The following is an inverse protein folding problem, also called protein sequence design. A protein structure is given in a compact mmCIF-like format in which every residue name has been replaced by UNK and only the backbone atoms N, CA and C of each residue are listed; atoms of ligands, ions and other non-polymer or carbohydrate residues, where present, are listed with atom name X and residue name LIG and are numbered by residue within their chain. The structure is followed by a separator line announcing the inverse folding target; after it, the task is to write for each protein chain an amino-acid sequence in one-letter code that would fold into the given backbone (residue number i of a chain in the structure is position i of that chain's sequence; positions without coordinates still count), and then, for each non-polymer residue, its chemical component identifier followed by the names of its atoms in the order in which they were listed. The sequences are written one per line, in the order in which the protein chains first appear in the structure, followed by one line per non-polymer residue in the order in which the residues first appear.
data_IF_065538568919
#
_entry.id   IF_065538568919
#
_cell.length_a   1.000
_cell.length_b   1.000
_cell.length_c   1.000
_cell.angle_alpha   90.00
_cell.angle_beta   90.00
_cell.angle_gamma   90.00
#
_symmetry.space_group_name_H-M   'P 1'
#
loop_
_entity.id
_entity.type
_entity.pdbx_description
1 polymer ?
#
# COMPACT_ATOMS: atom_id res chain seq x y z
N UNK A 1 -2.40 -33.91 -51.42
CA UNK A 1 -2.80 -35.13 -51.15
C UNK A 1 -2.86 -35.66 -49.64
N UNK A 2 -4.28 -36.07 -49.57
CA UNK A 2 -4.92 -37.13 -49.03
C UNK A 2 -4.37 -37.44 -47.54
N UNK A 3 -4.89 -37.62 -46.65
CA UNK A 3 -6.25 -38.16 -46.43
C UNK A 3 -6.82 -38.20 -45.01
N UNK A 4 -8.14 -38.49 -45.00
CA UNK A 4 -8.73 -38.74 -43.68
C UNK A 4 -9.15 -39.68 -42.86
N UNK A 5 -9.44 -39.64 -42.00
CA UNK A 5 -10.22 -41.30 -41.00
C UNK A 5 -11.25 -40.58 -40.26
N UNK A 6 -12.44 -40.59 -40.10
CA UNK A 6 -13.30 -40.29 -39.51
C UNK A 6 -13.57 -42.25 -38.92
N UNK A 7 -14.04 -42.62 -37.22
CA UNK A 7 -14.81 -43.04 -37.45
C UNK A 7 -15.10 -43.98 -35.90
N UNK A 8 -15.89 -43.88 -35.20
CA UNK A 8 -17.53 -44.69 -35.35
C UNK A 8 -18.08 -44.65 -34.05
N UNK A 9 -19.61 -44.68 -33.90
CA UNK A 9 -20.15 -44.81 -32.69
C UNK A 9 -20.04 -46.37 -32.34
N UNK A 10 -20.64 -46.54 -31.51
CA UNK A 10 -21.65 -47.49 -30.84
C UNK A 10 -23.00 -47.44 -30.31
N UNK A 11 -23.79 -47.33 -30.37
CA UNK A 11 -25.11 -47.34 -29.42
C UNK A 11 -25.72 -48.86 -29.13
N UNK A 12 -26.12 -49.07 -28.51
CA UNK A 12 -27.00 -50.44 -27.81
C UNK A 12 -27.66 -50.09 -27.33
N UNK A 13 -28.73 -50.97 -27.77
CA UNK A 13 -30.65 -50.48 -27.68
C UNK A 13 -31.35 -51.37 -27.11
N UNK A 14 -32.42 -51.71 -26.26
CA UNK A 14 -33.31 -51.94 -25.98
C UNK A 14 -34.08 -53.05 -24.69
N UNK A 15 -34.75 -53.36 -24.29
CA UNK A 15 -36.45 -52.93 -24.66
C UNK A 15 -36.70 -52.45 -23.73
N UNK A 16 -38.21 -51.92 -23.90
CA UNK A 16 -39.45 -51.69 -23.43
C UNK A 16 -40.20 -52.64 -22.96
N UNK A 17 -40.85 -52.00 -21.89
CA UNK A 17 -42.50 -52.90 -21.50
C UNK A 17 -43.71 -51.53 -20.73
N UNK A 18 -44.24 -51.48 -21.61
CA UNK A 18 -45.61 -51.08 -21.27
C UNK A 18 -46.27 -51.69 -19.66
N UNK A 19 -46.21 -50.90 -19.25
CA UNK A 19 -47.71 -51.25 -18.19
C UNK A 19 -48.62 -49.41 -17.92
N UNK A 20 -49.34 -49.55 -18.20
CA UNK A 20 -50.91 -49.06 -18.13
C UNK A 20 -51.37 -48.26 -16.74
N UNK A 21 -51.84 -47.37 -16.88
CA UNK A 21 -52.05 -46.11 -15.89
C UNK A 21 -53.08 -46.70 -14.70
N UNK A 22 -53.00 -46.19 -13.48
CA UNK A 22 -53.79 -46.11 -12.50
C UNK A 22 -53.83 -44.70 -11.71
N UNK A 23 -54.58 -43.70 -11.58
CA UNK A 23 -54.79 -42.61 -11.08
C UNK A 23 -55.06 -43.24 -9.72
N UNK A 24 -54.48 -43.01 -8.79
CA UNK A 24 -55.27 -42.70 -7.15
C UNK A 24 -54.82 -41.58 -6.70
N UNK A 25 -55.81 -40.83 -6.48
CA UNK A 25 -55.86 -39.30 -5.27
C UNK A 25 -55.25 -39.74 -4.01
N UNK A 26 -54.80 -39.22 -3.53
CA UNK A 26 -54.61 -39.24 -2.08
C UNK A 26 -53.74 -37.81 -1.42
N UNK A 27 -54.62 -36.47 -0.43
CA UNK A 27 -54.16 -36.34 0.17
C UNK A 27 -53.70 -34.94 0.09
N UNK A 28 -53.57 -33.85 -0.10
CA UNK A 28 -53.22 -32.73 0.13
C UNK A 28 -53.08 -32.47 1.43
N UNK A 29 -52.04 -32.61 2.60
CA UNK A 29 -51.82 -32.81 3.59
C UNK A 29 -50.26 -33.35 4.38
N UNK A 30 -49.61 -32.27 3.21
CA UNK A 30 -47.71 -32.33 3.59
C UNK A 30 -47.07 -31.01 3.34
N UNK A 31 -47.66 -30.20 2.46
CA UNK A 31 -46.83 -29.06 2.31
C UNK A 31 -47.03 -27.75 3.21
N UNK A 32 -47.37 -27.57 4.21
CA UNK A 32 -47.26 -26.65 5.22
C UNK A 32 -46.38 -26.60 6.22
N UNK A 33 -45.76 -27.82 6.70
CA UNK A 33 -45.03 -27.62 7.43
C UNK A 33 -43.29 -27.43 7.14
N UNK A 34 -43.40 -27.44 5.96
CA UNK A 34 -41.80 -27.36 5.25
C UNK A 34 -41.62 -25.97 5.40
N UNK A 35 -42.63 -25.48 4.95
CA UNK A 35 -42.16 -23.59 4.78
C UNK A 35 -42.04 -23.04 5.94
N UNK A 36 -42.20 -23.39 6.76
CA UNK A 36 -41.56 -22.79 8.43
C UNK A 36 -40.37 -23.20 8.79
N UNK A 37 -39.75 -24.17 8.21
CA UNK A 37 -38.67 -24.34 8.34
C UNK A 37 -37.39 -23.93 7.89
N UNK A 38 -37.53 -23.15 7.35
CA UNK A 38 -36.89 -22.47 6.01
C UNK A 38 -36.55 -20.89 5.98
N UNK A 39 -37.27 -20.78 7.21
CA UNK A 39 -37.22 -18.86 7.36
C UNK A 39 -36.42 -18.54 8.55
N UNK A 40 -35.99 -19.99 9.59
CA UNK A 40 -35.41 -19.24 10.63
C UNK A 40 -33.39 -19.94 10.49
N UNK A 41 -32.99 -19.67 9.42
CA UNK A 41 -31.70 -20.01 8.90
C UNK A 41 -31.01 -18.48 8.23
N UNK A 42 -31.46 -17.17 8.23
CA UNK A 42 -31.05 -16.55 7.85
C UNK A 42 -30.52 -15.75 9.29
N UNK A 43 -29.49 -16.21 9.73
CA UNK A 43 -28.57 -16.04 10.65
C UNK A 43 -27.74 -14.85 9.58
N UNK A 44 -27.88 -13.69 10.17
CA UNK A 44 -27.33 -12.47 9.75
C UNK A 44 -26.05 -12.81 9.87
N UNK A 45 -25.65 -12.45 8.44
CA UNK A 45 -23.92 -12.97 8.65
C UNK A 45 -23.75 -11.43 9.01
N UNK A 46 -23.74 -10.97 10.27
CA UNK A 46 -22.71 -10.31 11.18
C UNK A 46 -21.02 -10.44 10.62
N UNK A 47 -20.73 -9.33 9.80
CA UNK A 47 -19.39 -9.34 9.97
C UNK A 47 -19.07 -8.81 11.80
N UNK A 48 -18.40 -10.29 11.69
CA UNK A 48 -17.41 -10.70 13.15
C UNK A 48 -16.17 -9.83 13.25
N UNK A 49 -15.93 -8.44 13.20
CA UNK A 49 -14.91 -7.74 13.61
C UNK A 49 -14.32 -8.19 14.44
N UNK A 50 -13.05 -8.96 14.12
CA UNK A 50 -12.02 -9.70 14.75
C UNK A 50 -11.97 -8.61 15.74
N UNK A 51 -11.70 -8.95 16.96
CA UNK A 51 -10.93 -8.23 18.36
C UNK A 51 -9.94 -7.51 17.90
N UNK A 52 -9.72 -6.37 18.36
CA UNK A 52 -8.41 -5.60 17.95
C UNK A 52 -7.00 -6.36 18.40
N UNK A 53 -5.79 -6.51 18.03
CA UNK A 53 -5.08 -7.01 18.49
C UNK A 53 -4.46 -5.81 19.78
N UNK A 54 -3.86 -6.82 20.54
CA UNK A 54 -3.33 -6.35 21.98
C UNK A 54 -1.65 -5.91 21.56
N UNK A 55 -1.20 -4.81 22.60
CA UNK A 55 0.17 -4.12 21.92
C UNK A 55 1.16 -5.07 21.45
N UNK A 56 0.95 -6.20 22.47
CA UNK A 56 2.16 -7.39 22.75
C UNK A 56 2.15 -8.08 21.28
N UNK A 57 0.53 -8.25 20.75
CA UNK A 57 0.20 -9.37 19.54
C UNK A 57 0.78 -8.52 18.28
N UNK A 58 0.78 -7.09 18.35
CA UNK A 58 1.45 -6.14 17.81
C UNK A 58 3.03 -6.01 17.48
N UNK A 59 3.21 -5.87 18.61
CA UNK A 59 5.05 -6.15 18.54
C UNK A 59 5.41 -7.36 17.98
N UNK A 60 4.82 -8.47 18.21
CA UNK A 60 5.37 -9.81 17.92
C UNK A 60 5.26 -9.73 16.03
N UNK A 61 3.73 -9.58 15.95
CA UNK A 61 3.56 -9.45 14.41
C UNK A 61 4.72 -8.38 13.87
N UNK A 62 4.88 -7.50 14.06
CA UNK A 62 5.89 -6.58 13.46
C UNK A 62 7.18 -6.70 13.31
N UNK A 63 7.83 -7.34 14.50
CA UNK A 63 8.83 -7.84 14.35
C UNK A 63 9.10 -9.09 13.49
N UNK A 64 8.45 -9.87 13.58
CA UNK A 64 7.76 -11.23 12.50
C UNK A 64 8.71 -10.51 10.75
N UNK A 65 7.61 -9.27 10.67
CA UNK A 65 7.53 -8.78 9.59
C UNK A 65 9.19 -8.15 9.07
N UNK A 66 9.41 -7.47 10.05
CA UNK A 66 10.54 -7.04 9.81
C UNK A 66 12.02 -8.09 9.30
N UNK A 67 11.97 -9.33 10.12
CA UNK A 67 12.65 -10.33 10.03
C UNK A 67 11.94 -10.80 8.40
N UNK A 68 11.18 -11.04 8.27
CA UNK A 68 10.73 -12.07 6.65
C UNK A 68 10.85 -11.14 5.59
N UNK A 69 10.68 -9.35 5.70
CA UNK A 69 10.59 -8.56 4.62
C UNK A 69 9.50 -7.69 4.23
N UNK A 70 8.44 -8.45 5.60
CA UNK A 70 6.74 -7.97 4.90
C UNK A 70 6.28 -6.56 4.60
N UNK A 71 5.60 -6.62 4.25
CA UNK A 71 4.27 -5.36 4.15
C UNK A 71 3.94 -5.30 6.03
N UNK A 72 4.22 -3.94 6.93
CA UNK A 72 4.15 -3.05 6.39
C UNK A 72 6.25 -2.45 7.03
N UNK A 73 6.72 -3.38 7.41
CA UNK A 73 8.09 -3.09 7.33
C UNK A 73 9.00 -3.48 6.40
N UNK A 74 9.09 -3.34 5.59
CA UNK A 74 9.80 -4.03 4.47
C UNK A 74 10.99 -3.18 4.34
N UNK A 75 11.89 -3.77 4.66
CA UNK A 75 13.32 -2.95 4.48
C UNK A 75 13.54 -1.94 5.94
N UNK A 76 12.54 -2.37 6.84
CA UNK A 76 13.31 -1.73 8.39
C UNK A 76 14.03 -3.00 8.81
N UNK A 77 15.36 -2.60 9.88
CA UNK A 77 16.26 -3.77 10.48
C UNK A 77 15.28 -3.93 11.58
N UNK A 78 15.59 -5.03 11.63
CA UNK A 78 14.86 -5.39 13.43
C UNK A 78 15.00 -5.32 14.14
N UNK A 79 16.53 -5.24 14.51
CA UNK A 79 17.24 -4.89 15.72
C UNK A 79 16.21 -3.53 16.12
N UNK A 80 16.39 -2.31 15.26
CA UNK A 80 15.80 -1.08 15.25
C UNK A 80 14.27 -1.10 15.44
N UNK A 81 13.59 -2.31 14.71
CA UNK A 81 12.18 -2.26 14.93
C UNK A 81 11.89 -2.88 16.58
N UNK A 82 13.05 -3.59 16.98
CA UNK A 82 13.03 -4.14 18.50
C UNK A 82 13.33 -3.24 19.46
N UNK A 83 14.28 -1.95 19.36
CA UNK A 83 14.82 -1.20 19.99
C UNK A 83 13.44 0.19 20.10
N UNK A 84 12.84 -0.05 19.10
CA UNK A 84 11.28 1.18 18.57
C UNK A 84 10.24 0.53 19.78
N UNK A 85 10.24 -0.74 19.94
CA UNK A 85 8.80 -1.18 20.73
C UNK A 85 9.23 -1.76 21.60
N UNK A 86 10.45 -1.68 22.40
CA UNK A 86 10.84 -1.95 23.91
C UNK A 86 10.35 -0.96 24.32
N UNK A 87 10.15 0.57 24.22
CA UNK A 87 9.59 1.39 24.87
C UNK A 87 8.23 1.86 24.88
N UNK A 88 7.66 1.43 23.72
CA UNK A 88 5.96 1.35 23.66
C UNK A 88 4.81 0.48 24.81
N UNK A 89 4.46 0.64 25.54
CA UNK A 89 3.58 -0.12 26.49
C UNK A 89 1.96 0.06 25.99
N UNK A 90 1.55 1.02 25.52
CA UNK A 90 0.16 1.10 25.25
C UNK A 90 -0.25 1.54 23.42
N UNK A 91 -1.11 1.16 23.11
CA UNK A 91 -1.72 2.04 21.62
C UNK A 91 -2.08 3.21 21.24
N UNK A 92 -0.98 4.04 22.13
CA UNK A 92 -1.32 5.75 22.20
C UNK A 92 -0.42 5.88 20.50
N UNK A 93 -0.70 6.52 19.83
CA UNK A 93 -0.37 7.22 18.54
C UNK A 93 1.00 8.14 18.51
N UNK A 94 1.05 8.47 19.39
CA UNK A 94 1.96 9.35 20.00
C UNK A 94 3.19 9.26 20.46
N UNK A 95 2.71 7.83 21.66
CA UNK A 95 4.02 6.95 22.32
C UNK A 95 4.63 5.96 21.24
N UNK A 96 3.80 5.71 20.13
CA UNK A 96 4.40 4.87 19.25
C UNK A 96 5.08 5.88 18.26
N UNK A 97 4.82 7.24 17.86
CA UNK A 97 5.28 8.35 17.18
C UNK A 97 7.12 8.56 17.78
N UNK A 98 6.92 8.93 19.04
CA UNK A 98 7.61 9.19 19.82
C UNK A 98 8.87 7.85 19.91
N UNK A 99 8.87 6.59 20.00
CA UNK A 99 9.43 5.71 20.42
C UNK A 99 10.48 5.38 18.59
N UNK A 100 9.61 5.24 17.63
CA UNK A 100 10.55 5.29 16.08
C UNK A 100 11.26 6.54 15.98
N UNK A 101 10.92 7.67 16.38
CA UNK A 101 11.44 8.88 15.86
C UNK A 101 12.70 8.88 16.74
N UNK A 102 12.69 8.15 17.96
CA UNK A 102 14.02 8.33 19.04
C UNK A 102 15.11 7.45 18.33
N UNK A 103 14.45 6.16 17.82
CA UNK A 103 16.07 5.33 16.94
C UNK A 103 16.48 6.13 15.59
N UNK A 104 15.21 6.62 14.73
CA UNK A 104 15.60 7.28 13.70
C UNK A 104 16.25 8.61 13.79
N UNK A 105 16.11 9.49 15.00
CA UNK A 105 17.03 10.63 15.34
C UNK A 105 18.36 10.28 15.61
N UNK A 106 19.07 8.75 15.90
CA UNK A 106 20.75 8.45 16.13
C UNK A 106 20.98 8.73 14.72
N UNK A 107 20.33 7.97 13.39
CA UNK A 107 20.54 7.63 12.51
C UNK A 107 20.63 9.21 11.55
N UNK A 108 19.83 10.20 11.91
CA UNK A 108 19.50 11.62 11.39
C UNK A 108 20.45 12.33 11.56
N UNK A 109 20.72 12.37 12.91
CA UNK A 109 22.03 12.99 13.80
C UNK A 109 23.38 12.45 12.98
N UNK A 110 23.74 11.26 13.00
CA UNK A 110 24.91 10.70 12.96
C UNK A 110 25.09 11.02 10.90
N UNK A 111 23.88 10.87 10.22
CA UNK A 111 24.20 11.14 8.56
C UNK A 111 24.51 12.37 8.69
N UNK A 112 24.00 13.62 9.09
CA UNK A 112 24.38 15.06 9.22
C UNK A 112 25.58 14.99 9.63
N UNK A 113 26.41 14.49 10.72
CA UNK A 113 27.74 15.08 11.49
C UNK A 113 28.73 14.19 10.04
N UNK A 114 28.47 13.24 9.45
CA UNK A 114 29.57 12.71 8.41
C UNK A 114 29.45 12.81 6.89
N UNK A 115 28.38 13.70 6.64
CA UNK A 115 28.36 13.71 5.06
C UNK A 115 29.07 13.82 4.48
N UNK A 116 30.17 15.09 4.92
CA UNK A 116 31.31 15.80 4.46
C UNK A 116 32.20 14.73 4.42
N UNK A 117 32.30 13.86 5.04
CA UNK A 117 33.83 13.19 5.27
C UNK A 117 33.40 11.65 5.08
N UNK A 118 32.35 11.13 4.94
CA UNK A 118 31.55 9.41 4.83
C UNK A 118 30.06 9.54 3.84
N UNK A 119 30.23 10.29 2.55
CA UNK A 119 29.02 10.47 1.82
C UNK A 119 28.45 9.36 1.59
N UNK A 120 29.09 7.79 1.53
CA UNK A 120 28.10 6.71 1.60
C UNK A 120 27.53 6.31 2.40
N UNK A 121 28.17 6.51 4.23
CA UNK A 121 27.28 5.90 5.34
C UNK A 121 26.31 7.02 6.06
N UNK A 122 27.02 8.38 4.96
CA UNK A 122 25.69 9.30 5.81
C UNK A 122 24.29 9.35 4.62
N UNK A 123 24.67 8.69 3.20
CA UNK A 123 23.23 8.29 2.53
C UNK A 123 22.49 7.25 3.36
N UNK A 124 23.14 5.88 3.37
CA UNK A 124 22.50 4.35 4.59
C UNK A 124 21.98 5.49 5.79
N UNK A 125 22.20 6.02 6.29
CA UNK A 125 22.03 6.24 7.64
C UNK A 125 20.59 7.51 7.41
N UNK A 126 20.35 8.31 6.18
CA UNK A 126 19.58 8.84 5.95
C UNK A 126 18.58 7.34 5.78
N UNK A 127 18.98 6.88 5.01
CA UNK A 127 17.52 5.64 4.04
C UNK A 127 16.90 4.89 5.83
N UNK A 128 17.62 4.78 6.51
CA UNK A 128 17.56 4.21 7.97
C UNK A 128 16.56 5.19 8.92
N UNK A 129 16.84 6.39 8.69
CA UNK A 129 15.91 7.78 9.55
C UNK A 129 14.85 7.41 8.68
N UNK A 130 15.00 7.64 7.37
CA UNK A 130 13.32 7.95 6.75
C UNK A 130 12.73 6.76 7.29
N UNK A 131 13.21 5.33 6.94
CA UNK A 131 12.14 4.22 7.09
C UNK A 131 11.19 4.45 8.02
N UNK A 132 12.46 4.51 9.54
CA UNK A 132 11.72 4.70 10.69
C UNK A 132 11.19 5.60 10.75
N UNK A 133 11.56 7.09 10.27
CA UNK A 133 10.44 8.13 10.56
C UNK A 133 9.20 7.70 9.93
N UNK A 134 9.12 7.08 8.56
CA UNK A 134 7.61 6.68 7.81
C UNK A 134 7.06 5.80 8.73
N UNK A 135 7.71 5.09 9.34
CA UNK A 135 6.97 4.20 10.08
C UNK A 135 6.27 4.61 11.77
N UNK A 136 6.73 5.71 12.09
CA UNK A 136 6.70 6.54 12.86
C UNK A 136 5.08 7.21 13.07
N UNK A 137 5.48 7.44 11.46
CA UNK A 137 4.14 8.24 11.20
C UNK A 137 2.92 7.06 10.53
N UNK A 138 3.81 5.96 10.45
CA UNK A 138 2.43 4.95 9.57
C UNK A 138 1.18 4.60 11.10
N UNK A 139 -0.12 4.26 10.45
CA UNK A 139 -0.38 4.42 8.87
C UNK A 139 -0.56 5.56 8.26
N UNK A 140 -1.31 6.77 9.26
CA UNK A 140 -1.66 7.93 8.87
C UNK A 140 -1.07 8.92 10.15
N UNK A 141 -0.84 10.69 9.39
CA UNK A 141 -0.36 11.07 10.93
C UNK A 141 -1.27 12.02 11.54
N UNK A 142 -2.40 10.83 12.32
CA UNK A 142 -3.33 10.73 13.01
C UNK A 142 -3.37 11.97 14.20
N UNK A 143 -2.46 12.02 14.23
CA UNK A 143 -1.95 12.66 15.79
C UNK A 143 -0.39 13.75 15.75
N UNK A 144 -0.20 14.49 16.89
CA UNK A 144 0.51 15.61 16.38
C UNK A 144 2.10 14.66 16.76
N UNK A 145 2.36 13.78 17.63
CA UNK A 145 3.20 12.86 17.43
C UNK A 145 3.22 12.69 15.92
N UNK A 146 2.96 12.15 15.56
CA UNK A 146 2.56 11.44 14.01
C UNK A 146 2.89 12.34 13.25
N UNK A 147 2.28 13.12 13.23
CA UNK A 147 2.82 14.63 11.99
C UNK A 147 4.45 14.81 12.09
N UNK A 148 4.31 15.06 13.29
CA UNK A 148 6.15 15.55 13.64
C UNK A 148 7.28 14.38 12.72
N UNK A 149 6.79 13.24 13.31
CA UNK A 149 7.24 11.81 12.63
C UNK A 149 7.17 12.02 10.74
N UNK A 150 6.18 12.48 10.29
CA UNK A 150 6.28 12.64 8.96
C UNK A 150 6.99 13.80 8.42
N UNK A 151 6.91 14.89 9.13
CA UNK A 151 7.56 15.94 8.82
C UNK A 151 9.19 15.30 8.97
N UNK A 152 9.88 15.12 10.06
CA UNK A 152 10.83 14.23 9.78
C UNK A 152 11.55 13.23 8.60
N UNK A 153 10.37 12.43 8.10
CA UNK A 153 10.26 11.48 7.23
C UNK A 153 10.53 12.32 6.10
N UNK A 154 9.94 13.23 5.40
CA UNK A 154 10.20 14.04 4.44
C UNK A 154 11.40 15.04 4.55
N UNK A 155 12.07 15.25 6.10
CA UNK A 155 13.56 15.48 5.35
C UNK A 155 14.41 14.54 5.28
N UNK A 156 14.09 13.38 6.16
CA UNK A 156 15.44 12.55 6.46
C UNK A 156 15.18 11.99 4.50
N UNK A 157 14.14 11.92 3.98
CA UNK A 157 13.96 11.82 2.83
C UNK A 157 14.71 12.65 1.58
N UNK A 158 14.14 13.99 1.85
CA UNK A 158 15.01 15.06 0.83
C UNK A 158 16.71 14.89 0.96
N UNK A 159 16.76 15.00 2.41
CA UNK A 159 18.43 14.41 3.06
C UNK A 159 19.22 13.14 2.16
N UNK A 160 18.38 12.40 1.65
CA UNK A 160 18.97 11.40 1.12
C UNK A 160 19.09 11.35 -0.63
N UNK A 161 17.91 12.72 -0.93
CA UNK A 161 17.59 12.75 -2.69
C UNK A 161 18.91 13.49 -2.75
N UNK A 162 19.69 14.40 -2.14
CA UNK A 162 20.98 15.06 -2.47
C UNK A 162 21.63 13.86 -3.24
N UNK A 163 21.76 12.43 -2.71
CA UNK A 163 22.76 11.46 -3.15
C UNK A 163 21.98 10.89 -4.69
N UNK A 164 20.60 10.88 -5.23
CA UNK A 164 20.71 10.56 -6.16
C UNK A 164 21.05 11.03 -7.55
N UNK A 165 22.00 10.04 -8.48
CA UNK A 165 21.66 10.08 -10.07
C UNK A 165 21.08 9.37 -10.59
N UNK A 166 20.02 10.30 -11.60
CA UNK A 166 19.76 11.31 -11.84
C UNK A 166 19.12 11.97 -11.00
N UNK A 167 19.38 13.21 -10.14
CA UNK A 167 18.58 14.30 -9.26
C UNK A 167 17.37 14.13 -8.95
N UNK A 168 16.79 14.76 -8.25
CA UNK A 168 15.29 14.64 -7.82
C UNK A 168 15.02 15.92 -7.77
N UNK A 169 13.94 15.93 -8.68
CA UNK A 169 13.48 17.44 -8.82
C UNK A 169 12.25 17.46 -7.69
N UNK A 170 12.01 18.14 -7.06
CA UNK A 170 10.96 18.68 -6.05
C UNK A 170 10.09 19.64 -7.29
N UNK A 171 9.06 18.80 -7.66
CA UNK A 171 7.87 20.12 -8.66
C UNK A 171 6.97 20.78 -7.45
N UNK A 172 6.70 21.99 -8.13
CA UNK A 172 5.64 22.68 -7.67
C UNK A 172 4.32 23.23 -8.33
N UNK A 173 3.19 22.61 -8.32
CA UNK A 173 2.07 22.60 -9.57
C UNK A 173 1.52 23.41 -8.85
N UNK A 174 0.95 24.64 -9.32
CA UNK A 174 -0.22 25.79 -8.71
C UNK A 174 -1.29 24.87 -8.96
N UNK A 175 -2.04 24.62 -7.75
CA UNK A 175 -3.23 24.21 -7.51
C UNK A 175 -4.46 25.13 -6.45
N UNK A 176 -5.28 25.88 -7.05
CA UNK A 176 -6.29 26.64 -6.48
C UNK A 176 -5.72 27.43 -5.39
N UNK A 177 -5.78 27.96 -4.37
CA UNK A 177 -5.16 28.43 -3.25
C UNK A 177 -4.00 28.07 -2.73
N UNK A 178 -3.35 26.61 -3.30
CA UNK A 178 -1.83 25.91 -2.80
C UNK A 178 -1.52 25.33 -3.58
N UNK A 179 -0.88 24.41 -3.74
CA UNK A 179 0.61 23.95 -4.82
C UNK A 179 0.67 22.13 -4.36
N UNK A 180 0.16 21.81 -5.62
CA UNK A 180 0.80 19.78 -5.62
C UNK A 180 1.97 19.37 -5.33
N UNK A 181 2.93 18.81 -4.20
CA UNK A 181 4.19 18.99 -4.52
C UNK A 181 4.41 17.39 -4.76
N UNK A 182 5.19 17.64 -5.96
CA UNK A 182 5.19 16.19 -6.99
C UNK A 182 7.18 16.00 -6.54
N UNK A 183 7.52 14.73 -6.71
CA UNK A 183 8.83 13.98 -7.00
C UNK A 183 9.37 13.74 -8.59
N UNK A 184 10.04 14.42 -8.80
CA UNK A 184 9.96 14.18 -10.64
C UNK A 184 11.52 13.79 -10.87
N UNK A 185 12.00 12.30 -11.41
CA UNK A 185 13.06 11.98 -11.43
C UNK A 185 13.01 11.80 -13.51
N UNK A 186 13.76 11.76 -14.44
CA UNK A 186 14.04 11.63 -15.33
C UNK A 186 15.42 10.92 -16.29
N UNK A 187 15.27 9.99 -17.14
CA UNK A 187 16.33 9.00 -17.07
C UNK A 187 17.29 10.31 -17.68
N UNK A 188 19.15 9.94 -17.20
CA UNK A 188 19.88 10.21 -17.89
C UNK A 188 20.22 10.50 -18.60
N UNK A 189 20.64 11.68 -19.80
CA UNK A 189 20.63 11.94 -20.97
C UNK A 189 19.75 12.00 -21.96
N UNK A 190 18.62 11.74 -21.45
CA UNK A 190 16.91 11.34 -22.39
C UNK A 190 17.07 12.40 -23.00
N UNK A 191 16.36 11.93 -24.30
CA UNK A 191 16.26 13.11 -25.83
C UNK A 191 14.80 13.51 -25.11
N UNK A 192 14.61 14.23 -25.71
CA UNK A 192 12.92 15.03 -25.09
C UNK A 192 11.78 14.46 -26.16
N UNK A 193 10.60 14.15 -26.46
CA UNK A 193 10.27 13.95 -25.06
C UNK A 193 10.57 12.70 -24.22
N UNK A 194 9.94 12.43 -22.54
CA UNK A 194 10.40 11.46 -22.31
C UNK A 194 9.08 10.41 -22.07
N UNK A 195 9.02 9.44 -21.97
CA UNK A 195 8.01 8.87 -21.98
C UNK A 195 7.87 8.86 -19.72
N UNK A 196 6.53 8.99 -19.44
CA UNK A 196 6.92 9.59 -17.83
C UNK A 196 5.61 8.94 -17.34
N UNK A 197 5.87 8.22 -16.64
CA UNK A 197 4.60 7.66 -15.15
C UNK A 197 4.32 8.28 -14.14
N UNK A 198 2.67 8.92 -14.09
CA UNK A 198 2.48 9.48 -12.88
C UNK A 198 2.60 8.33 -11.83
N UNK A 199 3.19 8.48 -10.92
CA UNK A 199 2.78 7.37 -9.69
C UNK A 199 2.13 8.45 -8.85
N UNK A 200 1.02 7.73 -8.29
CA UNK A 200 0.06 8.07 -7.24
C UNK A 200 -0.42 7.16 -6.47
N UNK A 201 0.27 7.99 -4.82
CA UNK A 201 0.28 6.71 -3.69
C UNK A 201 -1.40 6.26 -3.03
N UNK A 202 -0.98 5.15 -2.58
CA UNK A 202 -2.62 4.88 -1.72
C UNK A 202 -2.71 5.50 -0.36
N UNK A 203 -3.38 4.86 0.57
CA UNK A 203 -3.78 5.17 1.81
C UNK A 203 -1.99 5.42 2.98
N UNK A 204 -1.57 4.36 2.68
CA UNK A 204 -0.82 4.17 3.98
C UNK A 204 0.77 4.44 3.17
N UNK A 205 1.18 4.56 2.03
CA UNK A 205 2.21 5.04 1.24
C UNK A 205 2.49 6.89 0.94
N UNK A 206 3.32 7.32 0.34
CA UNK A 206 3.39 8.55 0.20
C UNK A 206 4.23 8.56 -0.93
N UNK A 207 4.82 10.04 -1.68
CA UNK A 207 5.56 10.23 -2.94
C UNK A 207 7.06 10.06 -2.57
N UNK A 208 7.70 9.74 -1.11
CA UNK A 208 9.09 9.14 -1.13
C UNK A 208 8.79 7.79 -1.57
N UNK A 209 7.76 7.26 -0.97
CA UNK A 209 7.89 5.74 -1.57
C UNK A 209 7.85 5.27 -2.90
N UNK A 210 7.00 5.99 -3.48
CA UNK A 210 6.34 5.85 -5.10
C UNK A 210 8.11 6.15 -5.47
N UNK A 211 8.36 7.34 -4.72
CA UNK A 211 9.55 8.00 -5.52
C UNK A 211 10.96 6.55 -5.70
N UNK A 212 11.13 6.08 -4.33
CA UNK A 212 12.44 4.91 -4.55
C UNK A 212 11.63 3.51 -5.51
N UNK A 213 10.43 3.47 -5.32
CA UNK A 213 10.02 2.23 -5.76
C UNK A 213 9.92 2.52 -7.49
N UNK A 214 9.62 3.32 -8.27
CA UNK A 214 9.73 3.83 -9.56
C UNK A 214 10.86 4.17 -10.60
N UNK A 215 11.87 4.20 -9.03
CA UNK A 215 13.78 4.32 -9.61
C UNK A 215 13.98 3.39 -10.50
N UNK A 216 13.79 2.28 -9.84
CA UNK A 216 13.88 1.10 -11.14
C UNK A 216 13.79 1.17 -12.29
N UNK A 217 12.96 2.47 -12.93
CA UNK A 217 12.32 2.29 -14.08
C UNK A 217 13.27 3.67 -15.25
N UNK A 218 13.90 3.86 -14.46
CA UNK A 218 14.85 5.28 -15.11
C UNK A 218 15.76 4.21 -16.52
N UNK A 219 16.97 3.15 -15.80
CA UNK A 219 17.38 3.03 -16.94
C UNK A 219 16.66 2.70 -17.81
N UNK A 220 16.00 2.74 -17.92
CA UNK A 220 14.81 1.92 -19.23
C UNK A 220 14.10 3.32 -20.19
N UNK A 221 14.69 4.34 -19.89
CA UNK A 221 14.26 5.19 -20.37
C UNK A 221 13.07 5.97 -20.31
N UNK A 222 12.36 5.42 -19.11
CA UNK A 222 11.28 6.01 -18.32
C UNK A 222 11.41 6.71 -17.42
N UNK A 223 11.09 7.98 -17.21
CA UNK A 223 10.80 9.30 -16.28
C UNK A 223 9.44 8.75 -15.34
N UNK A 224 9.52 9.20 -13.90
CA UNK A 224 8.24 9.30 -13.14
C UNK A 224 7.91 10.58 -12.54
N UNK A 225 6.68 11.01 -12.39
CA UNK A 225 6.28 11.89 -11.46
C UNK A 225 5.34 11.68 -10.22
N UNK A 226 6.15 11.15 -9.42
CA UNK A 226 4.94 10.71 -7.77
C UNK A 226 4.96 11.92 -7.09
N UNK A 227 3.44 11.71 -6.88
CA UNK A 227 2.54 12.44 -5.95
C UNK A 227 1.67 12.07 -5.34
N UNK A 228 1.69 12.82 -3.75
CA UNK A 228 0.85 12.43 -3.02
C UNK A 228 -0.85 12.22 -3.68
N UNK A 229 -2.04 11.43 -3.34
CA UNK A 229 -3.21 11.14 -3.52
C UNK A 229 -3.91 12.03 -3.10
N UNK A 230 -5.41 12.52 -3.00
CA UNK A 230 -5.85 13.42 -2.10
C UNK A 230 -6.39 12.98 -0.73
N UNK A 231 -6.04 13.56 0.17
CA UNK A 231 -6.24 13.08 1.68
C UNK A 231 -4.99 12.62 2.18
N UNK A 232 -4.12 12.28 1.50
CA UNK A 232 -2.68 11.68 1.69
C UNK A 232 -1.22 12.86 1.75
N UNK A 233 -0.56 11.76 2.54
CA UNK A 233 0.32 13.12 2.06
C UNK A 233 0.71 14.66 2.46
N UNK A 234 1.28 15.37 1.93
CA UNK A 234 1.46 16.92 1.35
C UNK A 234 0.28 16.91 0.48
N UNK A 235 -0.69 16.22 -0.08
CA UNK A 235 -1.71 16.84 -0.87
C UNK A 235 -2.21 17.92 -0.56
N UNK A 236 -2.82 18.98 -0.98
CA UNK A 236 -3.46 20.08 -1.00
C UNK A 236 -4.90 20.21 -0.43
N UNK A 237 -5.50 19.08 -0.72
CA UNK A 237 -7.04 18.97 -0.73
C UNK A 237 -7.20 17.55 0.42
N UNK A 238 -8.22 17.48 0.73
CA UNK A 238 -8.73 15.92 1.02
C UNK A 238 -9.14 15.15 0.05
N UNK A 239 -9.56 13.98 0.60
CA UNK A 239 -10.67 12.73 -0.42
C UNK A 239 -11.98 13.39 -0.19
N UNK A 240 -12.47 13.60 -1.67
CA UNK A 240 -13.90 13.88 -2.04
C UNK A 240 -14.29 13.32 -3.17
N UNK A 241 -15.68 13.33 -3.54
CA UNK A 241 -16.13 12.98 -4.98
C UNK A 241 -15.12 13.42 -6.47
N UNK A 242 -15.18 14.88 -5.77
CA UNK A 242 -14.45 15.34 -7.05
C UNK A 242 -12.53 16.23 -6.58
N UNK A 243 -12.42 15.04 -6.10
CA UNK A 243 -10.72 15.44 -5.59
C UNK A 243 -9.32 14.56 -6.88
N UNK A 244 -10.43 14.20 -7.83
CA UNK A 244 -9.55 13.48 -9.26
C UNK A 244 -9.16 14.87 -9.90
N UNK A 245 -9.86 16.27 -9.76
CA UNK A 245 -9.54 17.32 -10.17
C UNK A 245 -7.93 17.89 -9.81
N UNK A 246 -7.37 17.64 -8.85
CA UNK A 246 -5.67 17.78 -8.38
C UNK A 246 -5.18 17.11 -9.38
N UNK A 247 -5.42 15.18 -9.52
CA UNK A 247 -4.69 14.53 -10.62
C UNK A 247 -4.88 15.22 -11.71
N UNK A 248 -6.20 15.50 -12.50
CA UNK A 248 -6.30 16.27 -13.72
C UNK A 248 -5.51 17.41 -13.90
N UNK A 249 -4.99 18.14 -12.89
CA UNK A 249 -3.72 19.29 -12.80
C UNK A 249 -2.30 18.95 -12.80
N UNK A 250 -1.98 17.96 -12.13
CA UNK A 250 -0.71 16.76 -12.68
C UNK A 250 -0.46 16.10 -13.91
N UNK A 251 -1.78 16.22 -14.75
CA UNK A 251 -1.58 15.77 -15.77
C UNK A 251 -1.45 16.76 -16.87
N UNK A 252 -1.97 18.16 -16.90
CA UNK A 252 -1.96 19.08 -17.28
C UNK A 252 -0.66 20.12 -17.53
N UNK A 253 0.28 19.23 -16.18
CA UNK A 253 1.64 19.99 -15.97
C UNK A 253 2.52 19.23 -16.80
N UNK A 254 2.86 18.00 -17.47
CA UNK A 254 3.27 17.16 -17.70
C UNK A 254 3.43 17.21 -19.68
#
# INVERSE_FOLDING_TARGET
MKQRARLKLNNTHRPQRRLIMQARSASTASAVVLSHLLIVLSTGAFSQVAPERTIEEIKTEAVARAEQGRYPLIGLDPADVREAFASIKTRDPDEWAASFMKVADRYMNEGKSIEATNRAKANADYIRAWRLYSFGRWPIPSSPGKQRSYAKAIEAFLARARFFDPPLEVVRIPFESSQIIGYMRLPKNAKIPVPLVIAVNGLDSRKEDLSESFAAILPHGIGFLAVDGPGTGQAPIKASENADRMLSRVIDYV
#
